data_IF_420965203591
#
_entry.id   IF_420965203591
#
_cell.length_a   1.000
_cell.length_b   1.000
_cell.length_c   1.000
_cell.angle_alpha   90.00
_cell.angle_beta   90.00
_cell.angle_gamma   90.00
#
_symmetry.space_group_name_H-M   'P 1'
#
loop_
_entity.id
_entity.type
_entity.pdbx_description
1 polymer ?
#
# COMPACT_ATOMS: atom_id res chain seq x y z
N UNK A 1 34.62 7.44 -19.20
CA UNK A 1 33.45 7.51 -19.81
C UNK A 1 32.14 6.87 -19.23
N UNK A 2 31.24 7.54 -18.74
CA UNK A 2 29.94 7.13 -18.01
C UNK A 2 29.34 6.26 -19.05
N UNK A 3 28.60 5.31 -19.06
CA UNK A 3 27.48 4.23 -19.90
C UNK A 3 26.67 5.53 -20.27
N UNK A 4 25.96 6.29 -19.66
CA UNK A 4 25.29 7.31 -20.02
C UNK A 4 25.03 8.45 -21.44
N UNK A 5 26.85 8.57 -21.18
CA UNK A 5 27.19 9.45 -22.14
C UNK A 5 27.56 8.70 -23.39
N UNK A 6 27.59 7.33 -23.14
CA UNK A 6 28.01 6.50 -24.61
C UNK A 6 26.04 6.42 -25.19
N UNK A 7 24.96 6.28 -24.32
CA UNK A 7 23.79 6.28 -25.02
C UNK A 7 23.87 8.14 -25.36
N UNK A 8 24.00 8.65 -24.92
CA UNK A 8 23.69 10.15 -24.84
C UNK A 8 24.01 10.30 -26.66
N UNK A 9 25.39 10.53 -27.01
CA UNK A 9 26.20 10.10 -28.26
C UNK A 9 25.41 9.07 -29.10
N UNK A 10 25.04 8.30 -28.90
CA UNK A 10 24.09 7.25 -29.76
C UNK A 10 22.78 7.83 -30.28
N UNK A 11 22.20 8.60 -29.24
CA UNK A 11 20.77 9.12 -29.76
C UNK A 11 20.78 10.57 -30.08
N UNK A 12 21.83 11.12 -30.84
CA UNK A 12 21.98 12.26 -31.67
C UNK A 12 21.98 11.90 -32.82
N UNK A 13 22.12 10.40 -33.72
CA UNK A 13 21.75 10.15 -34.54
C UNK A 13 20.42 10.01 -35.16
N UNK A 14 20.46 10.02 -36.72
CA UNK A 14 19.10 9.98 -36.80
C UNK A 14 18.26 8.87 -37.30
N UNK A 15 19.57 7.97 -37.17
CA UNK A 15 19.13 6.40 -37.09
C UNK A 15 17.78 6.09 -35.71
N UNK A 16 17.08 5.12 -35.77
CA UNK A 16 16.54 4.32 -34.67
C UNK A 16 17.38 4.41 -34.08
N UNK A 17 17.27 3.16 -32.59
CA UNK A 17 17.96 2.26 -31.93
C UNK A 17 17.53 1.05 -32.56
N UNK A 18 18.12 0.16 -32.97
CA UNK A 18 17.49 -1.29 -33.33
C UNK A 18 17.36 -1.74 -32.27
N UNK A 19 16.64 -3.02 -32.17
CA UNK A 19 15.71 -3.58 -30.87
C UNK A 19 16.73 -4.26 -30.24
N UNK A 20 17.97 -4.75 -30.74
CA UNK A 20 19.36 -5.46 -29.91
C UNK A 20 20.05 -3.92 -28.99
N UNK A 21 20.42 -2.89 -29.35
CA UNK A 21 20.67 -1.77 -28.62
C UNK A 21 19.71 -1.11 -27.64
N UNK A 22 18.32 -1.41 -28.08
CA UNK A 22 17.25 -0.89 -26.43
C UNK A 22 17.32 -1.89 -25.91
N UNK A 23 17.61 -3.02 -26.35
CA UNK A 23 17.82 -4.17 -24.96
C UNK A 23 19.23 -4.43 -24.38
N UNK A 24 19.87 -3.87 -24.87
CA UNK A 24 21.31 -4.05 -24.51
C UNK A 24 21.11 -2.38 -23.26
N UNK A 25 20.74 -1.40 -23.66
CA UNK A 25 20.30 -0.01 -22.88
C UNK A 25 19.46 -0.43 -22.09
N UNK A 26 18.77 -1.32 -22.23
CA UNK A 26 17.58 -1.44 -20.35
C UNK A 26 18.20 -2.31 -19.64
N UNK A 27 19.07 -2.99 -20.10
CA UNK A 27 20.22 -3.79 -18.87
C UNK A 27 21.13 -3.03 -18.45
N UNK A 28 21.69 -2.17 -19.46
CA UNK A 28 22.73 -1.45 -18.74
C UNK A 28 22.18 0.01 -17.82
N UNK A 29 21.07 0.61 -17.80
CA UNK A 29 20.25 1.33 -17.19
C UNK A 29 19.52 1.17 -15.75
N UNK A 30 19.57 -0.58 -15.60
CA UNK A 30 18.85 -1.08 -14.75
C UNK A 30 19.66 -0.48 -13.30
N UNK A 31 18.53 -0.59 -12.19
CA UNK A 31 18.74 -0.07 -11.17
C UNK A 31 20.10 -0.57 -10.39
N UNK A 32 20.29 -1.81 -10.28
CA UNK A 32 21.34 -2.31 -10.16
C UNK A 32 23.01 -1.81 -10.79
N UNK A 33 23.30 -1.37 -11.80
CA UNK A 33 23.72 -0.89 -12.63
C UNK A 33 24.16 0.91 -12.71
N UNK A 34 23.30 1.67 -11.44
CA UNK A 34 23.07 2.80 -11.22
C UNK A 34 24.57 3.86 -11.43
N UNK A 35 25.31 3.17 -10.24
CA UNK A 35 26.62 3.77 -9.51
C UNK A 35 27.70 3.76 -11.14
N UNK A 36 27.67 2.30 -12.14
CA UNK A 36 28.19 2.50 -13.36
C UNK A 36 27.65 3.61 -14.49
N UNK A 37 26.42 3.10 -14.65
CA UNK A 37 25.86 3.62 -15.62
C UNK A 37 25.75 5.45 -15.77
N UNK A 38 25.11 5.94 -14.26
CA UNK A 38 25.19 7.31 -14.24
C UNK A 38 26.42 8.07 -13.92
N UNK A 39 27.73 6.86 -12.96
CA UNK A 39 28.65 7.51 -12.70
C UNK A 39 28.53 8.91 -11.41
N UNK A 40 29.78 8.94 -11.15
CA UNK A 40 30.28 9.94 -10.19
C UNK A 40 29.10 11.65 -9.86
N UNK A 41 29.27 11.91 -11.49
CA UNK A 41 28.95 13.53 -11.78
C UNK A 41 27.89 13.30 -11.90
N UNK A 42 27.02 13.74 -10.66
CA UNK A 42 25.07 13.79 -10.94
C UNK A 42 25.08 14.78 -11.40
N UNK A 43 25.56 15.74 -11.74
CA UNK A 43 24.96 17.31 -12.59
C UNK A 43 24.98 16.79 -13.92
N UNK A 44 26.14 15.83 -14.28
CA UNK A 44 26.48 16.03 -15.87
C UNK A 44 25.41 15.20 -16.55
N UNK A 45 25.18 13.88 -15.65
CA UNK A 45 24.25 12.31 -15.37
C UNK A 45 23.23 12.74 -15.48
N UNK A 46 22.42 14.23 -14.81
CA UNK A 46 20.85 14.99 -14.98
C UNK A 46 20.54 15.48 -16.52
N UNK A 47 21.81 16.41 -16.81
CA UNK A 47 21.63 17.01 -18.21
C UNK A 47 21.71 15.62 -19.42
N UNK A 48 22.40 14.61 -18.93
CA UNK A 48 22.92 13.58 -20.25
C UNK A 48 21.08 12.94 -20.07
N UNK A 49 20.37 12.67 -18.99
CA UNK A 49 19.26 11.50 -18.69
C UNK A 49 18.02 13.26 -18.95
N UNK A 50 18.11 13.80 -18.84
CA UNK A 50 17.07 14.87 -19.69
C UNK A 50 16.93 14.86 -21.13
N UNK A 51 18.39 14.91 -21.85
CA UNK A 51 18.25 14.88 -22.82
C UNK A 51 17.71 13.54 -23.66
N UNK A 52 18.53 12.65 -22.47
CA UNK A 52 17.57 11.02 -23.67
C UNK A 52 16.46 10.73 -23.68
N UNK A 53 15.88 11.10 -22.11
CA UNK A 53 14.49 11.66 -21.84
C UNK A 53 13.77 11.86 -23.12
N UNK A 54 13.78 13.35 -22.82
CA UNK A 54 13.56 14.30 -24.26
C UNK A 54 13.67 13.58 -25.87
N UNK A 55 14.73 12.95 -26.03
CA UNK A 55 15.08 12.07 -27.56
C UNK A 55 13.58 10.66 -27.16
N UNK A 56 13.83 10.16 -26.16
CA UNK A 56 13.32 8.85 -25.99
C UNK A 56 11.52 9.19 -25.95
N UNK A 57 10.73 10.34 -25.20
CA UNK A 57 9.25 10.77 -25.60
C UNK A 57 9.27 11.15 -26.81
N UNK A 58 10.26 12.35 -27.45
CA UNK A 58 9.74 12.78 -28.98
C UNK A 58 10.00 11.91 -30.05
N UNK A 59 11.12 10.99 -30.78
CA UNK A 59 11.69 10.30 -31.53
C UNK A 59 10.64 8.91 -31.24
N UNK A 60 10.82 8.27 -30.11
CA UNK A 60 10.42 6.91 -29.66
C UNK A 60 8.77 6.70 -29.37
N UNK A 61 8.43 7.36 -28.43
CA UNK A 61 7.27 7.11 -27.89
C UNK A 61 6.08 7.57 -28.74
N UNK A 62 6.20 9.01 -29.32
CA UNK A 62 5.11 9.75 -30.08
C UNK A 62 5.07 9.46 -31.57
N UNK A 63 6.04 8.36 -31.90
CA UNK A 63 6.91 8.24 -33.31
C UNK A 63 5.39 7.83 -34.06
N UNK A 64 4.63 7.89 -34.92
CA UNK A 64 3.62 7.65 -35.62
C UNK A 64 3.86 6.44 -36.80
N UNK A 65 5.58 6.34 -37.13
CA UNK A 65 5.92 5.32 -37.84
C UNK A 65 6.41 4.03 -37.34
N UNK A 66 5.28 3.16 -37.79
CA UNK A 66 4.99 1.32 -36.95
C UNK A 66 6.18 0.84 -37.72
N UNK A 67 6.57 1.43 -38.51
CA UNK A 67 7.87 0.47 -39.59
C UNK A 67 9.12 1.05 -38.64
N UNK A 68 9.06 2.03 -38.48
CA UNK A 68 10.00 2.54 -38.22
C UNK A 68 10.47 2.51 -36.60
N UNK A 69 9.33 2.76 -35.78
CA UNK A 69 9.31 2.08 -34.24
C UNK A 69 8.30 1.37 -33.97
N UNK A 70 8.55 0.16 -33.82
CA UNK A 70 7.46 -1.05 -33.52
C UNK A 70 6.78 -0.58 -32.11
N UNK A 71 5.51 -1.16 -31.92
CA UNK A 71 5.36 -1.10 -30.44
C UNK A 71 5.89 -1.34 -29.57
N UNK A 72 6.33 -2.95 -29.38
CA UNK A 72 7.60 -3.37 -29.47
C UNK A 72 9.05 -2.58 -28.54
N UNK A 73 9.20 -2.01 -29.63
CA UNK A 73 10.34 -1.15 -28.97
C UNK A 73 9.68 0.31 -28.27
N UNK A 74 8.52 0.79 -28.58
CA UNK A 74 8.12 1.49 -27.57
C UNK A 74 8.21 1.49 -25.93
N UNK A 75 6.95 -0.20 -26.13
CA UNK A 75 7.28 -0.56 -24.23
C UNK A 75 8.16 -0.81 -24.08
N UNK A 76 9.43 -1.42 -24.81
CA UNK A 76 10.95 -1.52 -24.28
C UNK A 76 11.91 0.06 -23.45
N UNK A 77 11.19 0.91 -24.69
CA UNK A 77 11.83 2.63 -24.26
C UNK A 77 10.79 3.26 -23.17
N UNK A 78 9.71 2.94 -22.86
CA UNK A 78 8.91 2.68 -21.63
C UNK A 78 9.83 2.23 -20.40
N UNK A 79 10.29 1.19 -20.72
CA UNK A 79 10.93 0.18 -19.60
C UNK A 79 12.52 0.97 -18.96
N UNK A 80 13.15 2.08 -20.09
CA UNK A 80 14.51 2.69 -19.97
C UNK A 80 14.15 3.94 -19.03
N UNK A 81 12.73 4.00 -19.55
CA UNK A 81 12.42 5.86 -18.57
C UNK A 81 12.06 4.97 -17.32
N UNK A 82 11.65 3.97 -17.21
CA UNK A 82 11.11 3.36 -15.81
C UNK A 82 12.52 3.01 -15.01
N UNK A 83 13.58 2.72 -14.97
CA UNK A 83 14.61 2.60 -14.74
C UNK A 83 15.07 3.77 -14.28
N UNK A 84 15.13 5.02 -15.47
CA UNK A 84 15.61 6.23 -14.71
C UNK A 84 14.54 6.86 -13.94
N UNK A 85 13.25 6.82 -13.93
CA UNK A 85 12.34 7.16 -12.70
C UNK A 85 12.77 6.28 -11.55
N UNK A 86 13.33 5.42 -11.64
CA UNK A 86 13.79 4.42 -10.65
C UNK A 86 15.10 4.76 -9.87
N UNK A 87 15.67 5.52 -10.22
CA UNK A 87 16.84 6.42 -10.10
C UNK A 87 16.69 7.66 -9.28
N UNK A 88 16.49 7.61 -7.85
CA UNK A 88 16.07 8.98 -7.46
C UNK A 88 17.00 10.09 -7.72
N UNK A 89 17.90 10.27 -7.96
CA UNK A 89 18.43 11.41 -8.15
C UNK A 89 18.23 12.05 -9.76
N UNK A 90 17.70 11.18 -10.78
CA UNK A 90 17.52 11.41 -12.05
C UNK A 90 16.26 11.76 -12.46
N UNK A 91 15.33 10.93 -11.03
CA UNK A 91 13.81 10.64 -12.01
C UNK A 91 13.27 12.31 -12.07
N UNK A 92 13.33 13.04 -11.46
CA UNK A 92 13.11 14.60 -12.10
C UNK A 92 13.17 15.05 -13.43
N UNK A 93 14.54 14.33 -14.05
CA UNK A 93 14.36 14.43 -15.66
C UNK A 93 13.67 13.86 -16.51
N UNK A 94 13.27 12.74 -15.97
CA UNK A 94 11.81 12.07 -16.77
C UNK A 94 10.86 12.79 -16.58
N UNK A 95 10.17 12.81 -15.12
CA UNK A 95 9.04 14.19 -15.24
C UNK A 95 9.25 15.48 -16.12
N UNK A 96 9.68 16.02 -15.82
CA UNK A 96 9.84 17.16 -16.97
C UNK A 96 9.51 17.12 -18.02
N UNK A 97 9.74 15.76 -18.82
CA UNK A 97 9.42 15.80 -20.32
C UNK A 97 8.09 14.65 -20.61
N UNK A 98 7.61 14.20 -19.93
CA UNK A 98 6.48 13.70 -19.74
C UNK A 98 5.24 14.34 -20.29
N UNK A 99 5.22 15.80 -20.19
CA UNK A 99 4.55 16.81 -20.34
C UNK A 99 4.48 16.48 -22.36
N UNK A 100 5.18 16.41 -22.55
CA UNK A 100 5.70 15.92 -24.36
C UNK A 100 4.81 14.95 -25.00
N UNK A 101 4.19 14.28 -24.11
CA UNK A 101 3.78 12.96 -24.63
C UNK A 101 2.43 13.18 -25.04
N UNK A 102 1.87 13.24 -26.37
CA UNK A 102 1.41 13.62 -27.77
C UNK A 102 -0.24 11.98 -27.48
N UNK A 103 -1.21 12.76 -27.74
CA UNK A 103 -1.87 11.49 -28.27
C UNK A 103 -1.86 10.29 -28.90
N UNK A 104 -0.99 10.21 -30.05
CA UNK A 104 -0.60 9.01 -30.71
C UNK A 104 0.18 8.13 -29.43
N UNK A 105 0.92 8.69 -28.70
CA UNK A 105 1.51 7.45 -27.40
C UNK A 105 0.02 6.67 -26.79
N UNK A 106 -1.31 7.47 -26.55
CA UNK A 106 -1.73 7.10 -26.05
C UNK A 106 -2.86 6.08 -27.18
N UNK A 107 -2.78 6.11 -28.16
CA UNK A 107 -3.34 5.00 -28.97
C UNK A 107 -2.91 4.09 -28.97
N UNK A 108 -1.55 4.66 -28.72
CA UNK A 108 -0.19 3.29 -29.15
C UNK A 108 -0.59 2.21 -27.69
N UNK A 109 -1.01 2.76 -26.62
CA UNK A 109 -1.47 2.33 -25.34
C UNK A 109 -2.15 1.14 -25.57
N UNK A 110 -3.56 1.58 -25.86
CA UNK A 110 -5.20 1.47 -26.49
C UNK A 110 -4.46 -0.11 -27.46
N UNK A 111 -3.53 0.22 -28.54
CA UNK A 111 -3.74 -0.94 -29.61
C UNK A 111 -2.70 -2.17 -28.97
N UNK A 112 -1.58 -1.46 -28.41
CA UNK A 112 -1.21 -3.03 -27.34
C UNK A 112 -2.21 -3.84 -26.58
N UNK A 113 -2.93 -3.47 -25.94
CA UNK A 113 -4.13 -3.86 -24.76
C UNK A 113 -4.59 -4.73 -25.97
N UNK A 114 -4.71 -4.37 -27.11
CA UNK A 114 -5.44 -5.65 -28.12
C UNK A 114 -4.68 -6.63 -28.69
N UNK A 115 -3.69 -6.49 -28.11
CA UNK A 115 -2.51 -7.66 -28.97
C UNK A 115 -2.16 -9.05 -28.09
N UNK A 116 -1.73 -10.27 -28.25
CA UNK A 116 -1.41 -11.12 -27.64
C UNK A 116 -0.74 -10.59 -26.65
N UNK A 117 -0.74 -11.47 -25.02
CA UNK A 117 0.12 -10.94 -24.18
C UNK A 117 1.33 -11.29 -24.24
N UNK A 118 2.39 -10.67 -24.07
CA UNK A 118 3.90 -10.98 -24.14
C UNK A 118 4.37 -10.99 -22.67
N UNK A 119 4.46 -12.55 -22.41
CA UNK A 119 4.89 -12.80 -21.02
C UNK A 119 6.90 -12.24 -20.63
N UNK A 120 7.65 -11.87 -21.86
CA UNK A 120 8.61 -11.35 -21.53
C UNK A 120 8.77 -9.65 -21.34
N UNK A 121 7.95 -9.56 -22.41
CA UNK A 121 7.78 -7.76 -22.34
C UNK A 121 6.57 -6.96 -21.10
N UNK A 122 5.63 -7.92 -20.90
CA UNK A 122 4.77 -7.37 -19.93
C UNK A 122 3.59 -6.64 -21.03
N UNK A 123 3.05 -6.03 -20.28
CA UNK A 123 2.02 -4.78 -20.61
C UNK A 123 2.33 -3.63 -20.80
N UNK A 124 2.36 -2.54 -22.11
CA UNK A 124 2.63 -1.23 -21.94
C UNK A 124 1.35 -0.41 -21.24
N UNK A 125 0.53 -0.69 -20.64
CA UNK A 125 -0.35 -0.05 -19.82
C UNK A 125 0.31 -0.07 -18.21
N UNK A 126 1.03 -1.36 -18.10
CA UNK A 126 1.57 -1.91 -16.42
C UNK A 126 3.00 -0.93 -16.85
N UNK A 127 4.03 -1.20 -17.69
CA UNK A 127 5.03 -0.11 -17.33
C UNK A 127 4.53 1.77 -17.75
N UNK A 128 3.53 1.97 -18.24
CA UNK A 128 3.06 3.39 -17.78
C UNK A 128 2.84 3.73 -16.34
N UNK A 129 2.03 3.07 -15.94
CA UNK A 129 1.76 3.15 -14.28
C UNK A 129 3.04 2.93 -13.87
N UNK A 130 3.45 2.45 -14.09
CA UNK A 130 5.05 1.93 -13.07
C UNK A 130 5.91 3.20 -13.41
N UNK A 131 5.89 3.99 -14.45
CA UNK A 131 6.04 4.81 -15.04
C UNK A 131 5.98 6.06 -14.12
N UNK A 132 4.19 6.34 -14.22
CA UNK A 132 3.74 7.48 -13.32
C UNK A 132 3.76 7.78 -11.95
N UNK A 133 3.56 6.31 -11.20
CA UNK A 133 4.03 6.06 -9.70
C UNK A 133 5.53 6.58 -9.35
N UNK A 134 6.54 5.88 -10.08
CA UNK A 134 7.92 6.60 -10.36
C UNK A 134 8.05 7.75 -9.78
N UNK A 135 7.90 8.27 -10.96
CA UNK A 135 7.79 9.87 -11.05
C UNK A 135 7.16 11.18 -10.38
N UNK A 136 6.14 10.92 -10.11
CA UNK A 136 5.33 10.89 -8.81
C UNK A 136 5.99 10.89 -7.56
N UNK A 137 6.68 10.55 -7.47
CA UNK A 137 7.93 9.36 -6.02
C UNK A 137 6.71 8.67 -5.10
N UNK A 138 6.04 8.26 -6.28
CA UNK A 138 4.40 7.27 -5.22
C UNK A 138 3.80 7.90 -4.82
N UNK A 139 3.20 8.90 -5.35
CA UNK A 139 2.03 9.11 -4.72
C UNK A 139 0.98 9.74 -5.54
N UNK A 140 1.24 9.06 -6.45
CA UNK A 140 -0.10 8.72 -7.71
C UNK A 140 -1.28 8.47 -7.00
N UNK A 141 -2.70 9.11 -7.28
CA UNK A 141 -3.80 9.02 -6.42
C UNK A 141 -4.71 8.09 -7.35
N UNK A 142 -5.53 6.96 -7.07
CA UNK A 142 -6.73 6.23 -7.65
C UNK A 142 -7.40 7.77 -8.53
N UNK A 143 -7.51 8.94 -8.55
CA UNK A 143 -8.23 9.58 -9.70
C UNK A 143 -7.19 9.56 -10.83
N UNK A 144 -6.47 9.62 -10.66
CA UNK A 144 -5.19 9.82 -11.80
C UNK A 144 -4.77 8.56 -12.64
N UNK A 145 -5.48 7.37 -11.90
CA UNK A 145 -5.10 6.03 -12.54
C UNK A 145 -6.62 6.07 -13.24
N UNK A 146 -7.61 6.34 -12.17
CA UNK A 146 -9.05 6.25 -12.87
C UNK A 146 -8.82 7.07 -14.50
N UNK A 147 -8.33 8.46 -14.83
CA UNK A 147 -8.13 9.36 -15.67
C UNK A 147 -7.19 8.49 -16.53
N UNK A 148 -5.98 8.24 -16.08
CA UNK A 148 -4.94 6.98 -17.25
C UNK A 148 -5.92 6.13 -17.63
N UNK A 149 -6.60 5.36 -17.33
CA UNK A 149 -7.94 4.27 -17.73
C UNK A 149 -9.15 4.53 -18.10
N UNK A 150 -9.53 5.90 -18.71
CA UNK A 150 -10.42 6.19 -19.67
C UNK A 150 -11.66 5.87 -18.49
N UNK A 151 -11.57 6.19 -17.07
CA UNK A 151 -12.60 6.08 -16.26
C UNK A 151 -13.14 4.48 -16.06
N UNK A 152 -12.13 3.03 -16.78
CA UNK A 152 -12.72 2.41 -16.83
C UNK A 152 -12.05 1.40 -15.17
N UNK A 153 -13.14 1.57 -14.09
CA UNK A 153 -12.27 1.33 -12.75
C UNK A 153 -12.38 0.09 -12.76
N UNK A 154 -12.61 -0.78 -13.20
CA UNK A 154 -12.26 -2.51 -13.31
C UNK A 154 -11.20 -2.93 -13.63
N UNK A 155 -10.87 -2.00 -14.78
CA UNK A 155 -9.64 -2.31 -15.56
C UNK A 155 -8.65 -1.51 -14.89
N UNK A 156 -9.04 -0.34 -14.25
CA UNK A 156 -7.69 0.45 -13.54
C UNK A 156 -7.90 -0.49 -11.60
N UNK A 157 -8.35 -1.41 -11.25
CA UNK A 157 -8.41 -2.32 -10.36
C UNK A 157 -7.20 -3.46 -10.40
N UNK A 158 -7.78 -3.77 -11.71
CA UNK A 158 -7.03 -5.31 -12.27
C UNK A 158 -5.41 -4.88 -12.29
N UNK A 159 -5.19 -3.83 -13.00
CA UNK A 159 -3.58 -2.98 -13.19
C UNK A 159 -3.17 -2.81 -11.65
N UNK A 160 -4.55 -2.34 -10.74
CA UNK A 160 -3.03 -1.79 -9.59
C UNK A 160 -3.33 -3.55 -8.77
N UNK A 161 -3.69 -4.40 -9.04
CA UNK A 161 -3.77 -5.30 -8.46
C UNK A 161 -2.19 -6.79 -9.21
N UNK A 162 -2.48 -6.79 -10.14
CA UNK A 162 -1.43 -7.15 -11.13
C UNK A 162 -0.13 -6.58 -10.66
N UNK A 163 -0.41 -4.97 -10.70
CA UNK A 163 1.55 -4.61 -10.31
C UNK A 163 1.78 -5.05 -8.75
N UNK A 164 0.56 -5.11 -7.89
CA UNK A 164 1.25 -5.60 -6.48
C UNK A 164 1.16 -7.20 -6.59
N UNK A 165 0.70 -7.68 -7.03
CA UNK A 165 0.96 -9.32 -7.38
C UNK A 165 2.49 -9.89 -8.21
N UNK A 166 2.73 -9.07 -8.66
CA UNK A 166 4.08 -8.90 -9.89
C UNK A 166 4.53 -10.29 -9.05
N UNK A 167 5.42 -11.01 -9.82
CA UNK A 167 6.78 -11.72 -9.87
C UNK A 167 7.76 -11.54 -10.93
N UNK A 168 9.30 -10.83 -11.02
CA UNK A 168 9.00 -10.87 -9.48
C UNK A 168 9.17 -9.41 -8.82
N UNK A 169 8.45 -8.96 -7.55
CA UNK A 169 7.82 -7.71 -7.16
C UNK A 169 8.72 -6.74 -7.25
N UNK A 170 8.09 -5.24 -7.26
CA UNK A 170 8.04 -4.11 -7.52
C UNK A 170 8.98 -3.94 -6.42
N UNK A 171 9.93 -2.58 -6.48
CA UNK A 171 10.53 -1.99 -5.29
C UNK A 171 8.86 -1.33 -4.08
N UNK A 172 9.26 -1.54 -2.89
CA UNK A 172 8.17 -0.92 -1.87
C UNK A 172 7.46 0.10 -2.17
N UNK A 173 7.84 1.21 -2.73
CA UNK A 173 7.37 2.57 -2.57
C UNK A 173 6.26 2.29 -3.59
N UNK A 174 6.46 1.48 -4.84
CA UNK A 174 5.40 0.63 -5.74
C UNK A 174 3.83 0.34 -4.76
N UNK A 175 4.80 -0.58 -4.73
CA UNK A 175 3.53 -1.43 -3.68
C UNK A 175 2.91 -1.32 -2.88
N UNK A 176 3.50 -0.11 -2.13
CA UNK A 176 2.62 1.27 -0.96
C UNK A 176 1.99 1.85 -2.01
N UNK A 177 2.10 2.22 -3.11
CA UNK A 177 1.50 3.39 -3.62
C UNK A 177 0.22 2.32 -4.05
N UNK A 178 0.45 1.10 -4.99
CA UNK A 178 -0.76 0.69 -5.14
C UNK A 178 -1.53 0.54 -4.28
N UNK A 179 -1.47 -0.48 -2.93
CA UNK A 179 -2.19 -0.60 -1.99
C UNK A 179 -3.25 0.95 -1.43
N UNK A 180 -2.36 2.25 -1.70
CA UNK A 180 -3.11 3.11 -1.75
C UNK A 180 -3.95 3.66 -2.28
N UNK A 181 -3.91 3.38 -3.63
CA UNK A 181 -4.57 3.56 -4.58
C UNK A 181 -5.93 2.53 -4.42
N UNK A 182 -5.76 1.47 -4.56
CA UNK A 182 -6.82 0.35 -4.30
C UNK A 182 -7.75 0.77 -3.03
N UNK A 183 -7.57 1.45 -1.66
CA UNK A 183 -8.44 1.76 -0.86
C UNK A 183 -9.24 2.83 -1.56
N UNK A 184 -8.51 3.73 -2.50
CA UNK A 184 -9.04 5.17 -3.18
C UNK A 184 -10.34 4.79 -3.97
N UNK A 185 -10.25 3.02 -4.49
CA UNK A 185 -11.31 2.92 -5.08
C UNK A 185 -12.76 2.06 -4.47
N UNK A 186 -12.28 2.24 -3.00
CA UNK A 186 -13.24 1.69 -2.57
C UNK A 186 -13.91 2.96 -1.64
N UNK A 187 -13.83 4.35 -2.04
CA UNK A 187 -13.51 5.42 -0.81
C UNK A 187 -15.06 5.92 -1.97
N UNK A 188 -16.31 5.86 -1.24
CA UNK A 188 -17.41 6.70 -1.68
C UNK A 188 -16.98 8.06 -2.10
N UNK A 189 -15.96 9.05 -1.57
CA UNK A 189 -15.40 10.26 -2.16
C UNK A 189 -14.93 10.23 -3.76
N UNK A 190 -14.47 9.09 -4.15
CA UNK A 190 -14.06 9.28 -4.98
C UNK A 190 -15.77 8.72 -6.27
N UNK A 191 -16.26 9.08 -5.93
CA UNK A 191 -17.51 8.58 -6.75
C UNK A 191 -19.02 9.02 -6.51
N UNK A 192 -18.74 9.70 -5.14
CA UNK A 192 -20.16 10.82 -5.18
C UNK A 192 -19.50 12.58 -5.26
N UNK A 193 -19.58 13.04 -6.05
CA UNK A 193 -19.34 14.45 -5.63
C UNK A 193 -20.96 14.97 -4.91
N UNK A 194 -20.26 15.85 -3.78
CA UNK A 194 -20.88 16.85 -2.46
C UNK A 194 -21.67 17.58 -2.96
N UNK A 195 -21.13 18.47 -4.07
CA UNK A 195 -22.17 19.06 -5.03
C UNK A 195 -23.37 18.67 -5.44
N UNK A 196 -23.38 17.32 -5.63
CA UNK A 196 -24.40 16.46 -6.15
C UNK A 196 -25.64 16.06 -6.00
N UNK A 197 -26.56 15.67 -5.96
CA UNK A 197 -27.02 15.50 -5.04
C UNK A 197 -27.19 13.56 -4.89
N UNK A 198 -27.09 13.14 -3.64
CA UNK A 198 -26.93 11.29 -4.17
C UNK A 198 -27.97 10.47 -4.37
N UNK A 199 -28.17 9.77 -5.70
CA UNK A 199 -28.87 9.30 -6.04
C UNK A 199 -28.65 8.00 -6.33
N UNK A 200 -29.87 7.19 -5.34
CA UNK A 200 -30.00 5.13 -5.64
C UNK A 200 -29.18 4.58 -6.60
N UNK A 201 -29.18 4.75 -7.94
CA UNK A 201 -29.11 4.48 -8.88
C UNK A 201 -27.08 4.56 -8.64
N UNK A 202 -27.00 5.71 -8.36
CA UNK A 202 -25.87 5.88 -7.51
C UNK A 202 -24.99 4.86 -6.49
N UNK A 203 -25.38 4.72 -5.80
CA UNK A 203 -25.19 3.84 -4.39
C UNK A 203 -25.03 2.65 -5.12
N UNK A 204 -25.95 1.87 -6.09
CA UNK A 204 -26.20 0.44 -6.29
C UNK A 204 -25.04 0.44 -7.33
N UNK A 205 -24.55 1.52 -8.52
CA UNK A 205 -23.40 1.34 -9.11
C UNK A 205 -22.24 0.97 -8.07
N UNK A 206 -22.09 2.46 -7.41
CA UNK A 206 -21.19 1.54 -6.39
C UNK A 206 -20.85 0.47 -4.96
N UNK A 207 -21.99 -0.17 -4.94
CA UNK A 207 -22.23 -1.15 -4.08
C UNK A 207 -21.70 -2.67 -5.21
N UNK A 208 -22.32 -2.58 -6.44
CA UNK A 208 -21.90 -3.19 -7.73
C UNK A 208 -20.41 -3.09 -8.19
N UNK A 209 -19.95 -2.64 -7.75
CA UNK A 209 -18.20 -2.09 -8.00
C UNK A 209 -17.14 -2.74 -7.20
N UNK A 210 -18.13 -2.65 -5.52
CA UNK A 210 -17.30 -3.16 -4.32
C UNK A 210 -17.88 -4.44 -4.26
N UNK A 211 -18.58 -5.65 -5.02
CA UNK A 211 -18.88 -6.53 -5.03
C UNK A 211 -17.59 -7.09 -6.02
N UNK A 212 -17.70 -6.60 -7.16
CA UNK A 212 -16.42 -6.95 -8.00
C UNK A 212 -15.37 -6.78 -7.62
N UNK A 213 -14.79 -6.03 -7.04
CA UNK A 213 -13.55 -5.67 -6.53
C UNK A 213 -13.35 -7.12 -5.31
N UNK A 214 -14.22 -7.36 -4.29
CA UNK A 214 -14.25 -8.41 -3.18
C UNK A 214 -13.95 -9.41 -4.57
N UNK A 215 -14.88 -10.09 -4.89
CA UNK A 215 -14.98 -10.86 -5.90
C UNK A 215 -13.23 -11.06 -6.60
N UNK A 216 -13.22 -10.26 -7.34
CA UNK A 216 -11.74 -10.41 -7.40
C UNK A 216 -10.49 -10.41 -6.70
N UNK A 217 -10.81 -9.73 -5.73
CA UNK A 217 -9.78 -10.13 -4.56
C UNK A 217 -9.32 -11.70 -3.69
N UNK A 218 -11.16 -12.20 -3.62
CA UNK A 218 -10.91 -13.84 -3.28
C UNK A 218 -10.25 -14.27 -4.18
N UNK A 219 -10.84 -13.93 -5.61
CA UNK A 219 -10.55 -14.88 -6.65
C UNK A 219 -8.73 -15.26 -7.19
N UNK A 220 -8.44 -14.26 -6.19
CA UNK A 220 -6.58 -13.96 -6.53
C UNK A 220 -5.98 -14.01 -5.59
N UNK A 221 -7.05 -14.79 -4.31
CA UNK A 221 -5.92 -14.45 -2.93
C UNK A 221 -5.49 -13.30 -2.45
N UNK A 222 -5.96 -11.85 -3.55
CA UNK A 222 -4.78 -11.10 -2.65
C UNK A 222 -4.63 -10.36 -1.74
N UNK A 223 -5.96 -11.14 -0.49
CA UNK A 223 -5.36 -10.35 0.96
C UNK A 223 -4.16 -10.73 1.80
N UNK A 224 -3.93 -12.30 0.68
CA UNK A 224 -2.66 -12.99 1.43
C UNK A 224 -0.97 -12.70 0.44
N UNK A 225 -1.29 -12.18 -0.57
CA UNK A 225 0.06 -11.56 -1.06
C UNK A 225 0.27 -10.26 -0.87
N UNK A 226 -1.01 -9.45 -0.41
CA UNK A 226 -0.60 -8.08 0.20
C UNK A 226 -0.18 -8.41 1.83
N UNK A 227 -0.31 -9.60 2.31
CA UNK A 227 0.08 -9.95 3.85
C UNK A 227 1.07 -10.08 3.44
N UNK A 228 2.28 -11.18 2.98
CA UNK A 228 3.32 -10.80 2.30
C UNK A 228 4.20 -10.25 2.32
N UNK A 229 3.70 -9.18 1.30
CA UNK A 229 4.29 -7.99 0.96
C UNK A 229 5.03 -7.28 2.10
N UNK A 230 3.83 -6.83 2.90
CA UNK A 230 3.88 -5.86 3.83
C UNK A 230 4.81 -6.99 5.16
N UNK A 231 4.74 -8.29 5.49
CA UNK A 231 5.36 -8.63 6.67
C UNK A 231 6.23 -9.03 5.88
N UNK A 232 7.04 -9.26 4.76
CA UNK A 232 8.41 -9.77 4.48
C UNK A 232 8.86 -7.92 5.06
N UNK A 233 8.66 -7.14 4.85
CA UNK A 233 9.22 -5.52 5.21
C UNK A 233 8.85 -5.37 6.59
N UNK A 234 7.46 -5.72 7.25
CA UNK A 234 7.84 -5.53 8.67
C UNK A 234 8.87 -6.32 9.51
N UNK A 235 9.49 -7.32 8.78
CA UNK A 235 10.00 -8.45 10.02
C UNK A 235 11.66 -7.84 9.45
N UNK A 236 11.70 -7.39 8.46
CA UNK A 236 12.96 -6.63 8.65
C UNK A 236 13.50 -5.57 8.73
N UNK A 237 12.18 -4.84 9.55
CA UNK A 237 12.38 -3.57 10.48
C UNK A 237 12.09 -3.51 12.01
N UNK A 238 12.91 -2.76 12.92
CA UNK A 238 13.17 -2.43 14.27
C UNK A 238 12.01 -1.34 14.57
N UNK A 239 11.90 -0.79 13.43
CA UNK A 239 10.84 0.90 13.73
C UNK A 239 10.14 0.85 12.38
N UNK A 240 8.43 1.27 13.01
CA UNK A 240 7.38 1.71 11.79
C UNK A 240 7.90 2.70 10.62
N UNK A 241 8.27 2.95 9.80
CA UNK A 241 8.40 3.98 8.40
C UNK A 241 7.18 4.32 8.46
N UNK A 242 7.22 5.94 8.17
CA UNK A 242 6.16 6.49 7.20
C UNK A 242 5.16 5.54 6.46
N UNK A 243 5.61 5.45 5.74
CA UNK A 243 5.36 4.43 4.79
C UNK A 243 4.88 3.15 3.92
N UNK A 244 5.25 2.22 5.40
CA UNK A 244 5.08 1.05 5.76
C UNK A 244 3.20 1.62 6.55
N UNK A 245 3.62 2.52 7.53
CA UNK A 245 2.32 2.59 8.55
C UNK A 245 1.39 3.18 7.70
N UNK A 246 1.40 4.19 6.70
CA UNK A 246 0.01 4.40 5.89
C UNK A 246 0.06 2.88 5.06
N UNK A 247 0.52 2.70 4.67
CA UNK A 247 0.27 1.27 3.21
C UNK A 247 -0.60 0.23 4.09
N UNK A 248 0.01 -0.11 5.42
CA UNK A 248 -0.66 -0.95 6.64
C UNK A 248 -1.99 -0.62 6.72
N UNK A 249 -2.04 0.61 6.95
CA UNK A 249 -3.43 0.95 7.54
C UNK A 249 -4.66 1.64 6.35
N UNK A 250 -3.74 1.42 4.86
CA UNK A 250 -4.33 1.75 4.02
C UNK A 250 -4.98 0.53 3.52
N UNK A 251 -4.37 -0.46 3.59
CA UNK A 251 -4.48 -2.37 3.56
C UNK A 251 -5.71 -2.44 4.67
N UNK A 252 -5.86 -1.98 5.51
CA UNK A 252 -6.76 -1.68 6.53
C UNK A 252 -7.84 -1.67 6.42
N UNK A 253 -7.77 -0.21 6.02
CA UNK A 253 -9.19 0.94 5.59
C UNK A 253 -9.73 0.10 4.41
N UNK A 254 -9.02 -0.50 3.41
CA UNK A 254 -9.39 -0.79 1.98
C UNK A 254 -10.19 -2.23 1.86
N UNK A 255 -9.97 -3.21 3.06
CA UNK A 255 -10.57 -4.68 3.24
C UNK A 255 -11.54 -4.27 4.04
N UNK A 256 -11.44 -2.93 4.99
CA UNK A 256 -12.84 -2.81 5.70
C UNK A 256 -13.93 -2.31 4.77
N UNK A 257 -13.31 -1.41 3.77
CA UNK A 257 -14.42 -0.41 3.14
C UNK A 257 -15.45 -1.89 1.93
N UNK A 258 -14.89 -2.46 1.81
CA UNK A 258 -14.73 -3.70 0.65
C UNK A 258 -16.34 -4.34 1.93
N UNK A 259 -15.86 -4.98 3.36
CA UNK A 259 -17.02 -5.73 3.92
C UNK A 259 -18.30 -4.30 4.30
N UNK A 260 -18.44 -3.29 4.26
CA UNK A 260 -18.69 -2.34 4.53
C UNK A 260 -19.99 -2.03 3.67
N UNK A 261 -19.74 -2.02 2.27
CA UNK A 261 -20.10 -1.58 0.89
C UNK A 261 -20.28 -2.62 0.19
N UNK A 262 -19.86 -3.85 0.48
CA UNK A 262 -20.22 -5.09 -0.39
C UNK A 262 -21.96 -5.39 -0.18
N UNK A 263 -22.48 -5.42 -1.34
CA UNK A 263 -23.89 -5.99 -0.82
C UNK A 263 -24.22 -7.73 -0.59
N UNK A 264 -23.05 -8.58 -0.73
CA UNK A 264 -22.91 -9.96 -1.07
C UNK A 264 -21.97 -10.15 0.16
N UNK A 265 -21.92 -11.52 0.30
CA UNK A 265 -20.91 -12.35 1.08
C UNK A 265 -19.53 -11.45 2.12
N UNK A 266 -20.51 -10.66 3.03
CA UNK A 266 -19.48 -9.96 3.70
C UNK A 266 -19.16 -10.91 5.45
N UNK A 267 -20.07 -11.80 5.37
CA UNK A 267 -19.56 -13.06 6.18
C UNK A 267 -18.77 -13.87 5.79
N UNK A 268 -18.83 -14.35 4.29
CA UNK A 268 -17.75 -15.40 3.71
C UNK A 268 -16.31 -14.03 3.42
N UNK A 269 -15.91 -12.73 3.30
CA UNK A 269 -14.96 -12.26 3.45
C UNK A 269 -14.49 -11.93 4.26
N UNK A 270 -15.48 -11.82 5.49
CA UNK A 270 -14.76 -11.70 7.06
C UNK A 270 -14.04 -12.97 7.55
N UNK A 271 -14.50 -14.33 7.20
CA UNK A 271 -14.05 -15.57 7.58
C UNK A 271 -13.03 -15.81 6.52
N UNK A 272 -12.62 -15.29 5.18
CA UNK A 272 -11.29 -15.16 4.56
C UNK A 272 -10.42 -14.79 5.48
N UNK A 273 -10.37 -13.04 5.29
CA UNK A 273 -9.51 -12.30 6.02
C UNK A 273 -8.47 -13.20 7.11
N UNK A 274 -9.72 -14.20 8.33
CA UNK A 274 -9.70 -14.27 9.84
C UNK A 274 -8.93 -15.97 9.55
N UNK A 275 -9.53 -16.85 8.72
CA UNK A 275 -8.91 -17.76 8.70
C UNK A 275 -8.26 -18.78 7.25
N UNK A 276 -8.03 -17.70 6.42
CA UNK A 276 -7.82 -18.26 4.97
C UNK A 276 -6.50 -17.11 4.73
N UNK A 277 -5.85 -16.10 5.54
CA UNK A 277 -4.77 -15.16 5.42
C UNK A 277 -4.37 -15.29 6.83
N UNK A 278 -2.89 -14.67 6.48
CA UNK A 278 -2.07 -14.03 7.81
C UNK A 278 -2.36 -12.67 7.86
N UNK A 279 -3.11 -11.97 7.61
CA UNK A 279 -2.78 -10.45 7.54
C UNK A 279 -3.70 -10.05 9.05
N UNK A 280 -4.38 -10.82 9.52
CA UNK A 280 -4.29 -10.13 10.99
C UNK A 280 -3.99 -10.27 12.11
N UNK A 281 -3.76 -12.10 12.08
CA UNK A 281 -2.90 -12.77 12.82
C UNK A 281 -1.80 -12.45 12.95
N UNK A 282 -0.67 -11.72 11.79
CA UNK A 282 0.92 -11.95 11.64
C UNK A 282 0.77 -10.90 11.18
N UNK A 283 0.38 -9.74 9.79
CA UNK A 283 0.54 -8.26 9.43
C UNK A 283 0.04 -7.31 10.17
N UNK A 284 -0.76 -7.39 10.60
CA UNK A 284 -1.32 -6.47 11.79
C UNK A 284 -1.12 -5.92 13.18
N UNK A 285 -0.98 -8.11 13.61
CA UNK A 285 -0.16 -7.87 15.18
C UNK A 285 1.21 -7.39 14.99
N UNK A 286 1.83 -7.92 14.09
CA UNK A 286 3.57 -7.54 13.93
C UNK A 286 3.50 -5.81 13.86
N UNK A 287 2.63 -5.07 13.17
CA UNK A 287 2.39 -3.26 13.03
C UNK A 287 1.78 -2.78 14.62
N UNK A 288 0.96 -3.85 14.92
CA UNK A 288 0.12 -3.42 16.62
C UNK A 288 1.14 -3.83 17.45
N UNK A 289 1.98 -4.03 17.33
CA UNK A 289 3.37 -4.46 18.54
C UNK A 289 4.40 -3.53 18.09
N UNK A 290 4.80 -3.28 17.19
CA UNK A 290 5.72 -2.24 16.88
C UNK A 290 5.20 -0.72 17.23
N UNK A 291 3.65 -0.42 16.65
CA UNK A 291 3.34 0.64 17.39
C UNK A 291 2.93 0.79 18.68
N UNK A 292 2.94 -0.07 19.39
CA UNK A 292 2.97 -0.23 21.02
C UNK A 292 4.25 0.50 21.56
N UNK A 293 5.18 -0.34 20.88
CA UNK A 293 6.76 -0.40 21.65
C UNK A 293 7.16 1.58 21.06
N UNK A 294 6.57 1.74 20.41
CA UNK A 294 6.40 3.18 20.22
C UNK A 294 6.03 3.83 21.32
N UNK A 295 4.78 3.50 21.14
CA UNK A 295 3.83 4.25 22.44
C UNK A 295 4.22 4.45 23.22
N UNK A 296 4.98 3.28 24.50
CA UNK A 296 5.50 2.83 25.53
C UNK A 296 6.49 3.80 25.58
N UNK A 297 7.34 3.87 24.75
CA UNK A 297 8.59 4.76 24.32
C UNK A 297 8.35 5.89 24.48
N UNK A 298 7.05 6.86 23.89
CA UNK A 298 6.80 8.04 23.78
C UNK A 298 6.59 8.30 25.26
N UNK A 299 5.69 7.60 25.91
CA UNK A 299 4.80 7.82 27.29
C UNK A 299 6.28 8.13 28.63
N UNK A 300 7.27 6.82 28.22
CA UNK A 300 8.23 7.11 29.37
C UNK A 300 8.64 8.21 29.64
N UNK A 301 8.63 9.16 28.58
CA UNK A 301 9.34 10.56 28.65
C UNK A 301 9.02 11.08 29.91
N UNK A 302 9.86 12.14 30.01
CA UNK A 302 9.37 13.28 30.89
C UNK A 302 7.94 14.51 30.72
N UNK A 303 8.12 14.52 29.39
CA UNK A 303 6.52 15.30 28.38
C UNK A 303 6.48 14.66 27.37
N UNK A 304 5.43 13.55 27.72
CA UNK A 304 5.22 12.64 26.22
C UNK A 304 4.77 13.28 25.07
N UNK A 305 5.71 13.15 23.60
CA UNK A 305 5.09 13.40 22.91
C UNK A 305 4.55 12.50 21.60
N UNK A 306 2.75 12.70 21.25
CA UNK A 306 2.08 11.82 21.56
C UNK A 306 1.96 11.79 19.88
N UNK A 307 2.31 10.81 19.01
CA UNK A 307 2.13 11.26 17.59
C UNK A 307 0.29 10.58 17.44
N UNK A 308 -0.40 11.44 17.23
CA UNK A 308 -1.97 11.44 16.67
C UNK A 308 -1.86 10.53 15.63
N UNK A 309 -1.35 9.94 14.44
CA UNK A 309 -0.92 9.73 13.68
C UNK A 309 -1.03 7.77 14.05
N UNK A 310 0.21 7.86 14.77
CA UNK A 310 0.15 6.53 15.54
C UNK A 310 -0.71 5.79 16.06
N UNK A 311 -1.19 7.15 17.02
CA UNK A 311 -2.24 6.77 17.56
C UNK A 311 -3.91 5.88 17.15
N UNK A 312 -4.37 7.18 15.85
CA UNK A 312 -4.60 6.43 15.03
C UNK A 312 -5.05 5.08 14.07
N UNK A 313 -3.96 4.60 14.02
CA UNK A 313 -3.20 3.44 13.66
C UNK A 313 -3.65 2.25 14.42
N UNK A 314 -3.14 3.00 15.82
CA UNK A 314 -3.42 1.58 17.07
C UNK A 314 -4.83 1.46 16.96
N UNK A 315 -6.00 2.14 17.14
CA UNK A 315 -7.29 2.64 16.94
C UNK A 315 -7.57 1.72 15.78
N UNK A 316 -6.98 1.81 14.61
CA UNK A 316 -7.76 1.49 13.16
C UNK A 316 -7.18 -0.46 13.68
N UNK A 317 -6.09 -0.59 13.96
CA UNK A 317 -5.85 -1.92 14.32
C UNK A 317 -6.96 -2.25 14.96
N UNK A 318 -7.22 -2.10 16.25
CA UNK A 318 -8.10 -2.46 17.06
C UNK A 318 -9.36 -2.89 16.52
N UNK A 319 -10.13 -1.83 15.51
CA UNK A 319 -11.20 -1.65 14.45
C UNK A 319 -11.00 -2.96 13.91
N UNK A 320 -10.13 -3.00 13.28
CA UNK A 320 -9.93 -3.96 11.78
C UNK A 320 -10.12 -5.43 12.47
N UNK A 321 -9.17 -5.62 13.73
CA UNK A 321 -9.23 -6.79 14.52
C UNK A 321 -10.90 -7.09 15.01
N UNK A 322 -12.02 -6.02 15.28
CA UNK A 322 -12.86 -6.25 16.19
C UNK A 322 -13.93 -6.48 14.68
N UNK A 323 -13.64 -5.96 13.66
CA UNK A 323 -14.99 -6.25 12.62
C UNK A 323 -14.43 -7.94 11.61
N UNK A 324 -13.23 -8.31 11.71
CA UNK A 324 -13.21 -9.85 11.88
C UNK A 324 -13.02 -10.47 12.09
N UNK A 325 -13.14 -10.12 13.75
CA UNK A 325 -13.93 -11.19 14.77
C UNK A 325 -15.23 -11.45 15.12
N UNK A 326 -16.15 -10.71 14.79
CA UNK A 326 -17.35 -10.23 15.22
C UNK A 326 -17.80 -11.27 14.86
N UNK A 327 -18.82 -12.44 15.96
CA UNK A 327 -19.51 -12.70 15.77
C UNK A 327 -19.03 -13.81 15.16
N UNK A 328 -17.57 -14.49 15.35
CA UNK A 328 -16.83 -15.23 14.57
C UNK A 328 -16.56 -16.67 15.03
N UNK A 329 -17.20 -16.50 16.38
CA UNK A 329 -17.08 -17.55 18.00
C UNK A 329 -15.70 -18.05 18.24
N UNK A 330 -15.65 -19.57 18.14
CA UNK A 330 -14.64 -20.15 18.61
C UNK A 330 -13.52 -19.81 17.49
N UNK A 331 -13.65 -19.16 16.84
CA UNK A 331 -12.47 -18.51 15.48
C UNK A 331 -11.93 -17.43 15.85
N UNK A 332 -12.84 -16.73 16.65
CA UNK A 332 -12.67 -15.07 17.37
C UNK A 332 -11.54 -15.64 18.47
N UNK A 333 -11.86 -16.64 19.26
CA UNK A 333 -11.22 -16.77 20.29
C UNK A 333 -9.68 -17.08 20.05
N UNK A 334 -9.24 -18.01 18.74
CA UNK A 334 -8.33 -18.39 18.60
C UNK A 334 -7.28 -17.25 18.17
N UNK A 335 -7.87 -15.74 17.76
CA UNK A 335 -6.88 -14.64 17.61
C UNK A 335 -6.42 -14.31 18.96
N UNK A 336 -7.04 -14.42 20.48
CA UNK A 336 -6.27 -14.29 21.48
C UNK A 336 -5.00 -14.40 21.33
N UNK A 337 -4.55 -15.49 20.75
CA UNK A 337 -3.15 -15.84 21.09
C UNK A 337 -2.06 -15.62 20.51
N UNK A 338 -2.27 -14.81 19.47
CA UNK A 338 -1.57 -13.38 18.51
C UNK A 338 -1.85 -12.25 19.11
N UNK A 339 -2.51 -12.03 20.16
CA UNK A 339 -2.87 -10.59 20.46
C UNK A 339 -2.10 -9.93 22.02
N UNK A 340 -0.73 -10.30 22.00
CA UNK A 340 0.22 -9.76 23.13
C UNK A 340 -0.18 -7.83 23.29
N UNK A 341 0.15 -7.33 22.12
CA UNK A 341 0.01 -5.79 22.57
C UNK A 341 -1.35 -5.47 23.46
N UNK A 342 -2.55 -6.42 23.98
CA UNK A 342 -3.49 -6.43 24.50
C UNK A 342 -3.08 -6.01 26.01
N UNK A 343 -1.81 -7.04 26.48
CA UNK A 343 -1.48 -7.07 27.86
C UNK A 343 -0.64 -5.66 27.94
N UNK A 344 0.25 -5.38 26.74
CA UNK A 344 0.78 -4.42 26.78
C UNK A 344 0.27 -2.93 26.67
N UNK A 345 -0.28 -2.93 26.07
CA UNK A 345 -1.59 -1.60 26.43
C UNK A 345 -2.17 -1.54 27.53
N UNK A 346 -2.47 -2.42 28.18
CA UNK A 346 -2.94 -2.27 29.89
C UNK A 346 -1.84 -2.39 30.80
N UNK A 347 -0.66 -2.38 30.51
CA UNK A 347 0.55 -2.11 31.00
C UNK A 347 0.65 -0.38 31.09
N UNK A 348 0.31 0.03 29.86
CA UNK A 348 0.80 1.74 29.89
C UNK A 348 0.18 2.85 30.83
N UNK A 349 0.22 3.51 31.25
CA UNK A 349 -0.49 4.65 32.25
C UNK A 349 -0.85 5.94 31.31
N UNK A 350 -2.29 6.51 31.36
CA UNK A 350 -2.53 7.77 31.13
C UNK A 350 -2.27 8.94 31.34
N UNK A 351 -2.32 8.73 32.73
CA UNK A 351 -2.11 10.06 33.47
C UNK A 351 -0.76 11.10 33.32
N UNK A 352 0.34 10.53 32.27
CA UNK A 352 1.08 11.83 32.30
C UNK A 352 0.45 12.24 31.09
N UNK A 353 -0.35 12.00 29.89
CA UNK A 353 -1.44 13.05 29.25
C UNK A 353 -1.92 13.82 29.90
N UNK A 354 -1.73 15.02 29.57
CA UNK A 354 -2.17 16.47 29.76
C UNK A 354 -3.88 16.05 29.56
N UNK A 355 -5.20 16.19 30.06
CA UNK A 355 -6.53 16.61 29.46
C UNK A 355 -6.35 17.23 28.33
N UNK A 356 -5.60 18.79 28.68
CA UNK A 356 -5.79 19.53 27.08
C UNK A 356 -5.11 19.35 26.03
N UNK A 357 -4.22 18.14 25.96
CA UNK A 357 -3.05 17.53 24.78
C UNK A 357 -4.29 16.80 24.04
N UNK A 358 -4.43 17.22 22.87
CA UNK A 358 -5.40 16.54 21.58
C UNK A 358 -5.07 15.44 21.53
N UNK A 359 -4.08 14.46 21.84
CA UNK A 359 -3.59 13.16 21.76
C UNK A 359 -4.86 12.22 22.50
N UNK A 360 -5.22 12.99 23.74
CA UNK A 360 -5.61 12.63 24.96
C UNK A 360 -6.53 11.84 24.53
N UNK A 361 -7.51 12.55 23.69
CA UNK A 361 -8.93 12.42 22.94
C UNK A 361 -8.49 10.96 22.29
N UNK A 362 -7.81 10.88 21.53
CA UNK A 362 -7.52 9.64 20.69
C UNK A 362 -7.23 8.46 21.35
N UNK A 363 -6.05 8.67 22.39
CA UNK A 363 -6.05 7.51 23.26
C UNK A 363 -6.74 7.11 24.46
N UNK A 364 -7.87 8.08 24.47
CA UNK A 364 -9.25 7.33 25.23
C UNK A 364 -10.01 6.43 23.99
N UNK A 365 -9.92 6.58 22.71
CA UNK A 365 -10.47 6.22 22.02
C UNK A 365 -9.93 5.02 21.40
N UNK A 366 -8.53 4.81 21.23
CA UNK A 366 -7.55 3.71 21.33
C UNK A 366 -7.73 2.42 22.04
N UNK A 367 -7.72 2.49 23.67
CA UNK A 367 -8.32 1.87 24.85
C UNK A 367 -10.32 1.28 24.71
N UNK A 368 -11.31 1.98 24.04
CA UNK A 368 -12.24 2.09 24.11
C UNK A 368 -12.43 1.09 22.80
N UNK A 369 -11.63 1.05 21.31
CA UNK A 369 -11.47 0.37 20.47
C UNK A 369 -11.12 -1.02 20.67
N UNK A 370 -9.78 -1.24 21.48
CA UNK A 370 -9.62 -2.15 22.61
C UNK A 370 -10.41 -3.32 23.07
N UNK A 371 -11.26 -2.65 23.39
CA UNK A 371 -12.27 -3.29 24.88
C UNK A 371 -13.37 -3.72 23.93
N UNK A 372 -13.14 -3.01 22.94
CA UNK A 372 -14.54 -3.59 21.90
C UNK A 372 -13.62 -4.85 21.42
N UNK A 373 -12.82 -5.00 20.73
CA UNK A 373 -12.15 -6.26 20.58
C UNK A 373 -11.67 -7.76 21.64
N UNK A 374 -11.38 -6.70 22.56
CA UNK A 374 -11.17 -7.84 23.60
C UNK A 374 -12.62 -8.42 24.39
N UNK A 375 -13.76 -7.63 23.57
CA UNK A 375 -15.32 -8.14 23.66
C UNK A 375 -15.72 -9.33 23.04
N UNK A 376 -15.17 -9.02 21.47
CA UNK A 376 -15.32 -9.76 20.66
C UNK A 376 -14.42 -11.31 20.71
N UNK A 377 -13.26 -11.24 21.49
CA UNK A 377 -12.59 -12.33 21.14
C UNK A 377 -12.99 -13.30 22.84
N UNK A 378 -13.77 -12.75 23.49
CA UNK A 378 -14.33 -13.27 24.62
C UNK A 378 -13.04 -13.41 25.38
N UNK A 379 -12.14 -12.46 25.64
CA UNK A 379 -10.84 -12.42 26.06
C UNK A 379 -10.88 -12.62 27.79
N UNK A 380 -12.30 -12.47 28.01
CA UNK A 380 -12.29 -12.69 29.70
C UNK A 380 -13.50 -13.79 30.13
N UNK A 381 -13.80 -14.12 28.96
CA UNK A 381 -14.75 -15.53 29.45
C UNK A 381 -14.25 -17.18 29.50
N UNK A 382 -12.90 -17.06 29.77
CA UNK A 382 -12.27 -18.70 29.85
C UNK A 382 -11.25 -18.45 28.65
N UNK A 383 -10.92 -19.93 29.09
CA UNK A 383 -10.05 -21.13 27.80
C UNK A 383 -10.92 -21.57 27.37
N UNK A 384 -12.40 -21.86 27.28
CA UNK A 384 -13.25 -22.87 27.23
C UNK A 384 -12.82 -23.67 25.31
N UNK A 385 -12.42 -22.78 24.67
CA UNK A 385 -12.14 -23.01 23.13
C UNK A 385 -10.86 -23.02 22.55
N UNK A 386 -9.79 -23.00 23.69
CA UNK A 386 -8.31 -22.97 23.54
C UNK A 386 -7.57 -23.44 24.48
N UNK A 387 -6.31 -24.68 24.11
CA UNK A 387 -5.53 -25.00 25.40
C UNK A 387 -5.08 -23.73 26.19
N UNK A 388 -5.37 -23.83 27.45
CA UNK A 388 -5.01 -23.20 28.64
C UNK A 388 -3.06 -22.96 28.42
N UNK A 389 -2.52 -24.75 28.02
CA UNK A 389 -1.21 -24.21 27.55
C UNK A 389 -0.33 -24.00 26.12
N UNK A 390 -1.53 -23.02 25.25
CA UNK A 390 -1.73 -22.77 24.09
C UNK A 390 -1.33 -21.06 23.98
N UNK A 391 -1.89 -20.46 24.89
CA UNK A 391 -2.32 -19.07 25.26
C UNK A 391 -0.88 -18.58 26.18
N UNK A 392 -0.34 -17.63 25.73
CA UNK A 392 0.49 -16.65 26.87
C UNK A 392 -0.15 -16.23 27.95
N UNK A 393 0.68 -16.68 29.08
CA UNK A 393 0.31 -16.24 30.31
C UNK A 393 -0.47 -15.29 30.54
N UNK A 394 -0.20 -14.10 30.31
CA UNK A 394 -0.53 -12.85 30.10
C UNK A 394 -1.48 -12.37 29.18
N UNK A 395 -2.51 -13.47 28.47
CA UNK A 395 -3.20 -13.02 27.83
C UNK A 395 -4.19 -14.30 28.15
N UNK A 396 -4.48 -15.29 29.23
CA UNK A 396 -4.80 -16.10 30.36
C UNK A 396 -5.98 -15.42 30.35
N UNK A 397 -7.45 -15.71 30.92
CA UNK A 397 -8.61 -14.30 30.97
C UNK A 397 -8.47 -14.22 32.65
N UNK A 398 -7.88 -14.82 33.15
CA UNK A 398 -7.33 -14.30 34.52
C UNK A 398 -6.41 -13.33 34.86
N UNK A 399 -5.71 -13.58 33.88
CA UNK A 399 -4.56 -12.81 34.13
C UNK A 399 -4.44 -10.83 33.36
N UNK A 400 -5.64 -11.07 32.39
CA UNK A 400 -6.00 -10.11 31.54
C UNK A 400 -7.01 -9.40 32.47
N UNK A 401 -8.30 -10.11 33.32
CA UNK A 401 -8.77 -9.60 34.64
C UNK A 401 -8.13 -8.87 35.13
N UNK A 402 -6.91 -9.30 35.66
CA UNK A 402 -6.11 -8.60 37.00
C UNK A 402 -5.53 -7.15 36.43
N UNK A 403 -5.13 -7.63 35.04
CA UNK A 403 -4.56 -6.26 34.67
C UNK A 403 -5.44 -5.29 34.14
N UNK A 404 -6.62 -5.65 33.82
CA UNK A 404 -7.82 -4.38 33.73
C UNK A 404 -7.86 -3.80 34.86
N UNK A 405 -8.39 -4.30 35.91
CA UNK A 405 -8.32 -4.01 37.65
C UNK A 405 -7.19 -3.20 38.06
N UNK A 406 -5.92 -3.61 37.43
CA UNK A 406 -5.16 -2.63 38.01
C UNK A 406 -4.76 -1.64 37.01
N UNK A 407 -5.41 -1.49 35.94
CA UNK A 407 -5.32 0.05 34.59
C UNK A 407 -6.40 0.36 35.49
N UNK A 408 -7.39 0.09 35.56
CA UNK A 408 -8.33 0.93 35.98
C UNK A 408 -8.40 1.58 37.81
N UNK A 409 -7.90 0.72 38.64
CA UNK A 409 -7.11 1.69 39.50
C UNK A 409 -6.45 3.01 39.80
N UNK A 410 -5.14 2.15 38.88
CA UNK A 410 -4.20 3.51 38.13
C UNK A 410 -5.30 4.49 38.04
N UNK A 411 -5.61 4.58 36.70
CA UNK A 411 -6.19 5.66 36.34
C UNK A 411 -7.32 6.55 36.79
N UNK A 412 -8.31 5.41 37.82
CA UNK A 412 -9.23 6.28 38.99
C UNK A 412 -8.51 7.40 39.68
N UNK A 413 -7.40 6.38 40.40
CA UNK A 413 -6.12 7.71 41.21
C UNK A 413 -5.68 8.94 40.93
N UNK A 414 -5.43 8.97 39.52
CA UNK A 414 -4.78 9.68 38.27
C UNK A 414 -6.21 11.27 38.40
N UNK A 415 -7.24 10.88 38.46
CA UNK A 415 -8.33 11.57 38.19
C UNK A 415 -8.85 12.41 39.52
N UNK A 416 -8.05 12.36 40.71
CA UNK A 416 -8.60 13.08 41.62
C UNK A 416 -7.50 14.10 42.08
N UNK A 417 -6.60 14.77 41.16
CA UNK A 417 -6.03 15.89 40.97
C UNK A 417 -6.18 16.91 40.11
#
# INVERSE_FOLDING_TARGET
MTTIYKLAGRLESDFPLTTDEIKFWLQESDIGQAAHFYGSNLVEAKQCAQRISDVLVTKYLNNPDRAAVPLDNKSRVCLILNNFALHKPIRGCVFEVLDKLETFFEESIKEEATLKFDPELGRMSEHVAVLLMRVTGYKLKAVNVLEFTDGNTQFSVQLMLALLLKEPAYELGLLCNCITILLGFTQPQAFFDVSKGVEEASCLSFTEKIDFIMHLMLRLRAVQSLSDVLTGQLDEMNVMTPLLHVATCSAMRWIMNIFRFSSESSTQWRQHILLSTTFLDHTVTLYMLMQCDALQRSLERTSPDLSIEMLRGISLGFKFASLCTFRMGRHAGVVRIFSLYLHDMLQLSMQYVPRDNPASSVLMRVYTDMFHFMSNIDALGGEEYISSAEVPKELLSTSLLKSIETFLRRERRGTRR
#
